data_IF_671430945906
#
_entry.id   IF_671430945906
#
_cell.length_a   1.000
_cell.length_b   1.000
_cell.length_c   1.000
_cell.angle_alpha   90.00
_cell.angle_beta   90.00
_cell.angle_gamma   90.00
#
_symmetry.space_group_name_H-M   'P 1'
#
loop_
_entity.id
_entity.type
_entity.pdbx_description
1 polymer ?
#
# COMPACT_ATOMS: atom_id res chain seq x y z
N UNK A 1 -5.46 -15.28 3.20
CA UNK A 1 -4.31 -15.65 1.96
C UNK A 1 -4.06 -14.36 2.14
N UNK A 2 -2.85 -14.80 2.58
CA UNK A 2 -1.53 -13.61 2.25
C UNK A 2 -0.96 -13.26 1.02
N UNK A 3 -1.20 -11.66 0.27
CA UNK A 3 -1.20 -11.75 -0.88
C UNK A 3 0.63 -11.93 -1.36
N UNK A 4 0.92 -12.77 -2.59
CA UNK A 4 2.27 -13.04 -3.09
C UNK A 4 3.42 -12.25 -2.81
N UNK A 5 4.22 -12.02 -2.04
CA UNK A 5 5.32 -10.95 -2.18
C UNK A 5 5.79 -10.89 -3.93
N UNK A 6 5.13 -10.36 -4.80
CA UNK A 6 5.46 -9.39 -5.98
C UNK A 6 6.65 -9.14 -5.98
N UNK A 7 7.53 -9.29 -6.33
CA UNK A 7 9.10 -9.09 -6.15
C UNK A 7 9.54 -8.31 -7.56
N UNK A 8 8.53 -7.83 -8.02
CA UNK A 8 9.01 -7.10 -9.34
C UNK A 8 8.67 -5.28 -9.36
N UNK A 9 8.22 -4.89 -8.08
CA UNK A 9 8.07 -3.49 -7.96
C UNK A 9 9.62 -2.53 -7.79
N UNK A 10 10.29 -2.14 -8.62
CA UNK A 10 11.56 -1.59 -8.57
C UNK A 10 11.96 -0.50 -7.39
N UNK A 11 13.36 -1.70 -6.69
CA UNK A 11 13.84 -0.43 -6.21
C UNK A 11 14.55 1.15 -6.22
N UNK A 12 13.24 1.70 -5.62
CA UNK A 12 13.69 2.83 -5.13
C UNK A 12 13.06 3.62 -4.75
N UNK A 13 13.94 4.27 -3.38
CA UNK A 13 13.63 4.23 -2.29
C UNK A 13 12.81 3.59 -1.05
N UNK A 14 13.57 2.59 -0.44
CA UNK A 14 13.40 1.17 0.52
C UNK A 14 12.87 1.80 1.30
N UNK A 15 13.18 3.05 2.12
CA UNK A 15 12.96 3.64 3.87
C UNK A 15 11.57 3.91 3.16
N UNK A 16 10.60 4.51 2.06
CA UNK A 16 9.27 5.24 2.12
C UNK A 16 8.31 4.52 1.83
N UNK A 17 8.46 3.90 1.28
CA UNK A 17 7.27 2.41 0.52
C UNK A 17 7.34 1.55 1.45
N UNK A 18 8.10 1.23 2.51
CA UNK A 18 7.96 0.46 4.02
C UNK A 18 6.88 1.47 4.86
N UNK A 19 6.75 2.10 4.90
CA UNK A 19 5.89 2.65 5.78
C UNK A 19 4.78 2.36 5.19
N UNK A 20 4.05 2.50 4.32
CA UNK A 20 2.69 2.53 3.49
C UNK A 20 2.27 1.09 3.23
N UNK A 21 3.13 0.40 2.99
CA UNK A 21 2.98 -0.72 2.85
C UNK A 21 2.96 -1.42 4.12
N UNK A 22 3.77 -1.24 4.96
CA UNK A 22 4.02 -1.71 6.53
C UNK A 22 2.32 -1.29 6.98
N UNK A 23 1.58 -0.26 7.24
CA UNK A 23 0.51 0.16 7.50
C UNK A 23 -0.50 -0.25 6.86
N UNK A 24 -0.67 -0.87 5.42
CA UNK A 24 -1.48 -1.77 4.71
C UNK A 24 -1.11 -2.93 5.46
N UNK A 25 -0.20 -4.07 5.63
CA UNK A 25 0.73 -5.15 5.78
C UNK A 25 -0.72 -5.12 7.71
N UNK A 26 -0.54 -4.63 8.31
CA UNK A 26 -1.16 -4.41 9.55
C UNK A 26 -2.73 -4.42 9.84
N UNK A 27 -3.40 -3.98 8.89
CA UNK A 27 -4.34 -3.85 8.59
C UNK A 27 -5.24 -5.64 7.86
N UNK A 28 -4.77 -6.12 7.04
CA UNK A 28 -4.49 -7.35 6.78
C UNK A 28 -3.49 -7.87 7.42
N UNK A 29 -3.50 -8.42 8.69
CA UNK A 29 -2.98 -9.56 10.01
C UNK A 29 -4.15 -10.53 9.87
N UNK A 30 -3.61 -11.32 10.12
CA UNK A 30 -4.50 -12.91 10.31
C UNK A 30 -5.53 -12.36 11.70
N UNK A 31 -4.65 -12.06 12.38
CA UNK A 31 -5.57 -12.47 13.50
C UNK A 31 -6.26 -10.85 13.83
N UNK A 32 -7.94 -10.73 13.82
CA UNK A 32 -8.51 -9.09 13.77
C UNK A 32 -8.38 -8.67 15.32
N UNK A 33 -7.71 -8.57 15.85
CA UNK A 33 -7.92 -7.89 17.15
C UNK A 33 -6.02 -7.63 16.97
N UNK A 34 -4.85 -7.81 15.99
CA UNK A 34 -4.06 -7.31 16.32
C UNK A 34 -3.79 -6.07 14.76
N UNK A 35 -5.14 -5.94 14.28
CA UNK A 35 -5.15 -4.87 13.07
C UNK A 35 -5.37 -3.46 14.04
N UNK A 36 -5.07 -2.51 13.52
CA UNK A 36 -5.31 -1.35 14.00
C UNK A 36 -6.39 -0.44 13.84
N UNK A 37 -6.92 -0.04 14.90
CA UNK A 37 -8.02 0.68 15.05
C UNK A 37 -8.06 1.87 13.65
N UNK A 38 -9.63 2.26 13.42
CA UNK A 38 -9.54 3.17 12.25
C UNK A 38 -8.61 4.67 12.94
N UNK A 39 -8.66 5.02 14.36
CA UNK A 39 -7.88 6.16 14.50
C UNK A 39 -6.64 5.96 14.90
N UNK A 40 -6.49 4.94 14.68
CA UNK A 40 -4.68 5.10 14.50
C UNK A 40 -4.18 4.59 13.12
N UNK A 41 -5.04 3.98 12.28
CA UNK A 41 -4.57 4.28 11.05
C UNK A 41 -5.05 6.11 10.31
N UNK A 42 -5.82 6.51 10.52
CA UNK A 42 -5.66 8.42 10.78
C UNK A 42 -4.42 9.25 11.43
N UNK A 43 -3.97 8.63 12.25
CA UNK A 43 -2.93 9.12 13.04
C UNK A 43 -1.87 9.01 12.27
N UNK A 44 -1.62 7.78 12.14
CA UNK A 44 -0.58 7.35 10.99
C UNK A 44 -0.13 8.23 9.58
N UNK A 45 -1.73 7.91 9.08
CA UNK A 45 -1.46 8.88 7.56
C UNK A 45 -1.18 10.40 7.52
N UNK A 46 -1.79 11.13 8.95
CA UNK A 46 -1.69 12.60 9.20
C UNK A 46 -0.14 12.35 9.34
N UNK A 47 0.65 11.99 9.99
CA UNK A 47 2.23 11.50 10.19
C UNK A 47 2.66 11.29 9.35
N UNK A 48 1.96 11.18 7.95
CA UNK A 48 2.90 10.83 6.63
C UNK A 48 2.41 12.26 5.65
N UNK A 49 1.17 12.53 5.54
CA UNK A 49 1.27 14.10 5.36
C UNK A 49 2.05 15.11 6.09
N UNK A 50 2.34 15.16 7.36
CA UNK A 50 3.25 16.48 7.79
C UNK A 50 4.38 16.06 7.47
N UNK A 51 5.44 14.98 7.07
CA UNK A 51 6.44 14.43 7.34
C UNK A 51 6.94 15.13 5.48
N UNK A 52 6.15 15.41 4.77
CA UNK A 52 5.98 16.26 3.06
C UNK A 52 7.17 15.04 2.35
N UNK A 53 7.33 13.87 2.26
CA UNK A 53 7.77 13.15 1.97
C UNK A 53 6.94 12.87 0.99
N UNK A 54 7.50 12.32 -0.45
CA UNK A 54 6.63 11.33 -1.61
C UNK A 54 6.40 10.14 -1.33
N UNK A 55 4.98 10.05 -0.59
CA UNK A 55 4.89 8.78 -0.21
C UNK A 55 4.11 7.51 -1.68
N UNK A 56 3.72 8.31 -2.50
CA UNK A 56 2.94 7.63 -3.49
C UNK A 56 3.87 8.50 -5.07
N UNK A 57 4.47 7.16 -5.59
CA UNK A 57 5.25 7.70 -6.78
C UNK A 57 4.36 7.80 -7.98
N UNK A 58 4.36 9.30 -8.62
CA UNK A 58 3.60 9.15 -10.17
C UNK A 58 3.85 9.36 -11.22
N UNK A 59 5.21 9.54 -10.98
CA UNK A 59 6.50 9.39 -12.42
C UNK A 59 6.33 8.55 -13.37
N UNK A 60 5.74 8.48 -14.47
CA UNK A 60 6.08 7.69 -15.61
C UNK A 60 7.66 7.46 -15.82
N UNK A 61 7.71 6.55 -16.06
CA UNK A 61 9.38 6.14 -17.01
C UNK A 61 9.21 4.77 -18.00
N UNK A 62 9.69 4.01 -18.76
CA UNK A 62 10.14 3.44 -20.12
C UNK A 62 9.66 2.41 -19.66
N UNK A 63 9.57 1.87 -18.40
CA UNK A 63 8.67 0.27 -17.86
C UNK A 63 7.63 0.52 -17.05
N UNK A 64 7.05 1.96 -17.00
CA UNK A 64 6.30 1.82 -16.18
C UNK A 64 4.49 1.32 -16.53
N UNK A 65 3.54 0.42 -16.07
CA UNK A 65 2.36 -0.37 -15.91
C UNK A 65 1.74 -0.36 -14.65
N UNK A 66 0.39 0.54 -15.13
CA UNK A 66 -0.87 0.81 -14.32
C UNK A 66 -0.96 -1.10 -13.58
N UNK A 67 -2.18 -0.72 -12.40
CA UNK A 67 -2.20 -2.30 -12.04
C UNK A 67 -3.50 -2.82 -13.27
N UNK A 68 -3.60 -3.94 -13.37
CA UNK A 68 -4.68 -4.30 -14.06
C UNK A 68 -5.81 -4.06 -13.11
N UNK A 69 -6.99 -3.84 -13.95
CA UNK A 69 -8.49 -3.97 -14.08
C UNK A 69 -9.18 -5.55 -14.27
N UNK A 70 -9.31 -5.80 -14.02
CA UNK A 70 -10.03 -6.96 -14.25
C UNK A 70 -11.59 -6.76 -14.43
N UNK A 71 -12.38 -6.71 -15.45
CA UNK A 71 -13.55 -5.69 -16.00
C UNK A 71 -14.53 -7.11 -15.15
N UNK A 72 -14.81 -8.12 -15.65
CA UNK A 72 -14.99 -9.49 -15.55
C UNK A 72 -15.68 -9.67 -14.21
N UNK A 73 -14.70 -9.17 -13.35
CA UNK A 73 -14.73 -9.65 -11.51
C UNK A 73 -15.58 -8.49 -10.80
N UNK A 74 -16.02 -7.55 -11.50
CA UNK A 74 -17.08 -6.66 -10.70
C UNK A 74 -18.33 -6.67 -11.27
N UNK A 75 -18.89 -7.55 -11.84
CA UNK A 75 -20.21 -8.03 -12.35
C UNK A 75 -20.58 -8.94 -11.25
N UNK A 76 -19.85 -9.70 -10.34
CA UNK A 76 -20.17 -10.53 -9.06
C UNK A 76 -21.15 -9.84 -7.96
N UNK A 77 -22.28 -9.00 -7.90
CA UNK A 77 -22.97 -8.25 -6.94
C UNK A 77 -24.51 -8.84 -7.11
#
# INVERSE_FOLDING_TARGET
MNPPYDRDIQYTTLSCVVSRYDLMGQCWREKPYKRPSFQQILVSLKRMLEERKTYVNTTLYEKFTYAGIDCSAEEAG
#
